data_IF_662637125013
#
_entry.id   IF_662637125013
#
_cell.length_a   1.000
_cell.length_b   1.000
_cell.length_c   1.000
_cell.angle_alpha   90.00
_cell.angle_beta   90.00
_cell.angle_gamma   90.00
#
_symmetry.space_group_name_H-M   'P 1'
#
loop_
_entity.id
_entity.type
_entity.pdbx_description
1 polymer ?
#
# COMPACT_ATOMS: atom_id res chain seq x y z
N UNK A 1 8.12 -11.75 20.76
CA UNK A 1 8.84 -11.17 19.99
C UNK A 1 8.26 -9.93 19.66
N UNK A 2 8.73 -8.66 20.25
CA UNK A 2 8.12 -7.06 20.13
C UNK A 2 7.70 -7.14 18.54
N UNK A 3 6.74 -7.20 18.35
CA UNK A 3 6.43 -6.66 16.59
C UNK A 3 6.76 -5.20 16.35
N UNK A 4 7.99 -4.77 15.99
CA UNK A 4 8.42 -3.31 15.75
C UNK A 4 7.21 -2.93 14.52
N UNK A 5 5.74 -2.17 15.14
CA UNK A 5 5.29 -1.72 14.16
C UNK A 5 5.65 0.35 13.63
N UNK A 6 5.98 0.16 12.28
CA UNK A 6 6.97 1.38 11.51
C UNK A 6 5.57 2.04 11.39
N UNK A 7 5.28 3.25 12.20
CA UNK A 7 4.35 4.14 12.42
C UNK A 7 4.76 5.11 11.15
N UNK A 8 3.99 4.99 10.01
CA UNK A 8 4.26 5.61 8.16
C UNK A 8 3.27 7.02 8.46
N UNK A 9 3.79 8.15 8.35
CA UNK A 9 3.04 9.34 8.43
C UNK A 9 2.59 9.86 6.97
N UNK A 10 1.28 9.54 6.35
CA UNK A 10 1.03 10.06 5.10
C UNK A 10 0.02 11.43 5.03
N UNK A 11 0.41 12.10 5.95
CA UNK A 11 -0.38 13.45 6.09
C UNK A 11 0.05 14.59 4.92
N UNK A 12 -0.94 14.90 4.33
CA UNK A 12 -1.25 15.72 2.96
C UNK A 12 -0.70 15.20 1.57
N UNK A 13 -0.64 13.80 1.66
CA UNK A 13 -0.81 12.53 0.52
C UNK A 13 -2.11 12.01 0.13
N UNK A 14 -2.31 12.47 -1.12
CA UNK A 14 -3.77 11.89 -1.19
C UNK A 14 -3.03 10.25 -1.76
N UNK A 15 -3.64 9.25 -1.33
CA UNK A 15 -3.19 7.74 -1.53
C UNK A 15 -4.61 7.38 -2.55
N UNK A 16 -4.16 6.37 -3.25
CA UNK A 16 -4.54 5.69 -4.45
C UNK A 16 -4.43 4.47 -4.63
N UNK A 17 -5.55 3.18 -3.86
CA UNK A 17 -5.14 2.26 -3.76
C UNK A 17 -5.92 1.22 -4.31
N UNK A 18 -5.44 0.35 -5.65
CA UNK A 18 -6.41 -1.04 -6.49
C UNK A 18 -6.15 -1.75 -6.03
N UNK A 19 -7.11 -2.91 -5.59
CA UNK A 19 -7.11 -4.17 -5.77
C UNK A 19 -7.72 -5.26 -6.48
N UNK A 20 -6.66 -5.85 -7.19
CA UNK A 20 -7.12 -6.61 -8.76
C UNK A 20 -7.14 -7.88 -7.65
N UNK A 21 -8.45 -8.46 -7.05
CA UNK A 21 -9.09 -10.00 -6.44
C UNK A 21 -9.25 -10.71 -7.45
N UNK A 22 -8.13 -11.18 -8.20
CA UNK A 22 -8.07 -13.25 -9.10
C UNK A 22 -7.93 -13.91 -7.73
N UNK A 23 -9.30 -14.73 -7.61
CA UNK A 23 -8.86 -16.24 -7.06
C UNK A 23 -8.12 -16.89 -6.53
N UNK A 24 -7.38 -16.84 -6.98
CA UNK A 24 -5.55 -17.56 -6.99
C UNK A 24 -4.72 -16.79 -6.60
N UNK A 25 -4.37 -15.18 -6.57
CA UNK A 25 -3.44 -14.34 -6.33
C UNK A 25 -4.12 -13.11 -6.10
N UNK A 26 -3.78 -12.10 -5.12
CA UNK A 26 -4.53 -10.62 -5.06
C UNK A 26 -3.47 -10.14 -5.02
N UNK A 27 -3.42 -8.98 -6.46
CA UNK A 27 -2.26 -7.70 -6.31
C UNK A 27 -2.82 -6.62 -6.18
N UNK A 28 -2.28 -6.31 -5.30
CA UNK A 28 -2.30 -4.68 -4.64
C UNK A 28 -1.63 -3.68 -5.05
N UNK A 29 -1.78 -2.62 -5.59
CA UNK A 29 -1.17 -1.48 -6.31
C UNK A 29 -1.48 -0.21 -5.68
N UNK A 30 -0.59 0.46 -4.53
CA UNK A 30 -0.77 1.62 -4.35
C UNK A 30 -0.12 2.83 -4.81
N UNK A 31 -0.50 3.68 -5.03
CA UNK A 31 -0.19 4.93 -5.95
C UNK A 31 -0.28 6.20 -4.90
N UNK A 32 0.90 6.76 -4.50
CA UNK A 32 0.65 8.04 -4.02
C UNK A 32 1.82 8.98 -5.30
N UNK A 33 1.39 9.92 -5.06
CA UNK A 33 1.81 11.53 -5.62
C UNK A 33 3.70 11.27 -6.10
N UNK A 34 4.56 10.62 -5.03
CA UNK A 34 5.71 10.79 -5.16
C UNK A 34 6.33 8.85 -5.36
N UNK A 35 5.10 8.09 -4.77
CA UNK A 35 5.59 6.46 -4.05
C UNK A 35 4.60 5.64 -4.89
N UNK A 36 5.03 4.77 -6.02
CA UNK A 36 4.56 3.76 -6.76
C UNK A 36 5.23 2.60 -6.21
N UNK A 37 3.89 1.65 -5.56
CA UNK A 37 4.32 -0.26 -4.60
C UNK A 37 3.55 -1.14 -5.36
N UNK A 38 4.30 -1.73 -5.85
CA UNK A 38 3.31 -3.37 -6.52
C UNK A 38 3.85 -4.41 -5.48
N UNK A 39 3.22 -5.16 -4.88
CA UNK A 39 3.56 -6.26 -4.70
C UNK A 39 2.72 -7.89 -5.03
#
# INVERSE_FOLDING_TARGET
MQSKVKKINFNGQDIYVGIDVHLKNWVVTIIGSNIIYKT
#
